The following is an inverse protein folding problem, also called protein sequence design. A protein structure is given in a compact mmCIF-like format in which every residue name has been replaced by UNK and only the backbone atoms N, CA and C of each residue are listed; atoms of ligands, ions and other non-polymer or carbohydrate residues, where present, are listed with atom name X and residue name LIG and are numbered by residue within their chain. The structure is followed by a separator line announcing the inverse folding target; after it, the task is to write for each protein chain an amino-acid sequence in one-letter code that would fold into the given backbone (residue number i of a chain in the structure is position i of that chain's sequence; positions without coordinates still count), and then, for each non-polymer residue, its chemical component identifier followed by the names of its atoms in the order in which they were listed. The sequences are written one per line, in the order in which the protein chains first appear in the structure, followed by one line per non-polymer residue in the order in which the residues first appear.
data_IF_721215386371
#
_entry.id   IF_721215386371
#
_cell.length_a   1.000
_cell.length_b   1.000
_cell.length_c   1.000
_cell.angle_alpha   90.00
_cell.angle_beta   90.00
_cell.angle_gamma   90.00
#
_symmetry.space_group_name_H-M   'P 1'
#
loop_
_entity.id
_entity.type
_entity.pdbx_description
1 polymer ?
#
# COMPACT_ATOMS: atom_id res chain seq x y z
N UNK A 1 7.16 -2.61 -9.23
CA UNK A 1 5.95 -2.91 -8.25
C UNK A 1 4.71 -3.71 -9.44
N UNK A 2 4.49 -3.15 -10.63
CA UNK A 2 3.54 -2.76 -11.83
C UNK A 2 3.01 -4.18 -11.89
N UNK A 3 4.24 -5.10 -12.46
CA UNK A 3 3.77 -7.06 -13.01
C UNK A 3 3.43 -7.43 -11.49
N UNK A 4 4.00 -7.35 -10.69
CA UNK A 4 3.64 -8.02 -9.15
C UNK A 4 1.87 -7.83 -9.23
N UNK A 5 1.66 -6.19 -9.34
CA UNK A 5 0.37 -5.68 -9.06
C UNK A 5 -0.62 -6.74 -10.03
N UNK A 6 -0.25 -7.06 -11.36
CA UNK A 6 -0.97 -6.94 -12.78
C UNK A 6 -1.38 -9.08 -12.51
N UNK A 7 0.14 -9.56 -12.10
CA UNK A 7 -0.16 -10.88 -11.89
C UNK A 7 -1.27 -11.43 -10.41
N UNK A 8 -1.29 -10.51 -9.50
CA UNK A 8 -1.76 -11.17 -8.88
C UNK A 8 -3.66 -10.63 -9.33
N UNK A 9 -3.60 -9.21 -9.78
CA UNK A 9 -5.10 -9.03 -10.70
C UNK A 9 -5.71 -10.53 -11.48
N UNK A 10 -4.39 -10.91 -12.56
CA UNK A 10 -5.36 -11.45 -12.96
C UNK A 10 -5.19 -13.00 -12.62
N UNK A 11 -4.57 -13.57 -11.72
CA UNK A 11 -5.07 -14.79 -10.99
C UNK A 11 -5.69 -14.75 -9.96
N UNK A 12 -6.73 -13.88 -9.99
CA UNK A 12 -8.08 -13.54 -8.70
C UNK A 12 -9.22 -13.29 -9.61
N UNK A 13 -8.82 -12.83 -11.21
CA UNK A 13 -10.04 -12.23 -11.88
C UNK A 13 -11.18 -12.97 -11.70
N UNK A 14 -11.21 -14.30 -12.17
CA UNK A 14 -12.77 -14.96 -12.04
C UNK A 14 -13.35 -14.86 -10.66
N UNK A 15 -12.45 -14.84 -9.79
CA UNK A 15 -13.23 -15.47 -8.45
C UNK A 15 -13.75 -13.40 -8.04
N UNK A 16 -13.02 -12.47 -7.87
CA UNK A 16 -13.50 -10.86 -7.36
C UNK A 16 -14.03 -10.73 -8.47
N UNK A 17 -14.95 -9.22 -8.05
CA UNK A 17 -15.98 -8.18 -9.07
C UNK A 17 -15.23 -7.98 -9.53
N UNK A 18 -15.81 -7.26 -10.91
CA UNK A 18 -14.90 -6.09 -11.29
C UNK A 18 -14.96 -5.17 -11.01
N UNK A 19 -13.59 -4.47 -11.95
CA UNK A 19 -13.27 -3.14 -11.15
C UNK A 19 -12.39 -3.11 -9.23
N UNK A 20 -12.19 -4.66 -8.90
CA UNK A 20 -11.29 -5.00 -8.06
C UNK A 20 -9.86 -4.71 -8.81
N UNK A 21 -9.09 -4.07 -7.36
CA UNK A 21 -7.54 -3.59 -7.91
C UNK A 21 -6.70 -3.87 -6.33
N UNK A 22 -5.65 -4.35 -6.74
CA UNK A 22 -4.78 -4.53 -5.61
C UNK A 22 -3.80 -3.36 -5.42
N UNK A 23 -3.77 -3.37 -4.50
CA UNK A 23 -2.94 -1.90 -4.01
C UNK A 23 -1.42 -2.36 -3.89
N UNK A 24 -0.57 -1.32 -4.66
CA UNK A 24 0.75 -1.60 -4.89
C UNK A 24 1.50 -0.98 -3.39
N UNK A 25 0.80 -0.32 -2.71
CA UNK A 25 1.11 -0.07 -1.21
C UNK A 25 1.22 -1.02 -0.48
N UNK A 26 -0.15 -1.99 -0.01
CA UNK A 26 -0.48 -3.26 0.69
C UNK A 26 1.13 -4.14 0.06
N UNK A 27 0.49 -4.33 -1.38
CA UNK A 27 1.39 -5.13 -1.59
C UNK A 27 3.43 -5.02 -1.20
N UNK A 28 3.75 -3.62 -1.16
CA UNK A 28 5.06 -3.48 -0.82
C UNK A 28 4.86 -3.58 -0.02
N UNK A 29 4.00 -3.28 1.57
CA UNK A 29 4.21 -3.33 2.69
C UNK A 29 4.42 -4.75 3.17
N UNK A 30 3.92 -6.30 2.51
CA UNK A 30 4.00 -7.16 2.39
C UNK A 30 5.19 -7.78 2.45
N UNK A 31 5.54 -7.49 1.33
CA UNK A 31 6.83 -8.27 0.23
C UNK A 31 7.94 -7.65 2.06
N UNK A 32 7.93 -6.18 1.74
CA UNK A 32 9.12 -5.78 3.02
C UNK A 32 9.22 -6.26 4.53
N UNK A 33 7.57 -6.86 5.23
CA UNK A 33 7.80 -7.00 6.01
C UNK A 33 7.94 -8.77 6.35
N UNK A 34 8.25 -9.71 5.14
CA UNK A 34 8.79 -10.75 4.94
C UNK A 34 10.40 -11.15 4.21
N UNK A 35 10.72 -10.57 3.57
CA UNK A 35 11.43 -10.62 2.14
C UNK A 35 12.64 -10.33 3.21
N UNK A 36 12.90 -9.52 4.29
CA UNK A 36 14.46 -10.07 5.01
C UNK A 36 14.57 -11.46 6.03
N UNK A 37 12.70 -11.45 6.50
CA UNK A 37 13.10 -12.76 7.34
C UNK A 37 13.14 -14.18 6.31
N UNK A 38 12.55 -14.06 5.72
CA UNK A 38 12.56 -15.37 4.54
C UNK A 38 14.32 -15.02 4.10
N UNK A 39 14.99 -14.17 3.63
CA UNK A 39 15.93 -14.24 3.74
C UNK A 39 17.06 -15.25 4.37
N UNK A 40 16.65 -14.55 6.09
CA UNK A 40 17.47 -15.23 7.15
C UNK A 40 17.06 -16.62 7.19
N UNK A 41 15.60 -17.21 6.62
CA UNK A 41 15.51 -18.05 7.22
C UNK A 41 15.48 -19.38 6.20
N UNK A 42 15.59 -19.13 5.30
CA UNK A 42 16.05 -20.07 3.91
C UNK A 42 17.51 -19.96 3.38
N UNK A 43 18.04 -21.62 3.47
CA UNK A 43 19.40 -21.44 2.98
C UNK A 43 19.39 -21.35 1.53
N UNK A 44 20.82 -20.60 1.28
CA UNK A 44 20.74 -20.60 -0.60
C UNK A 44 20.29 -21.68 -1.48
N UNK A 45 20.50 -22.51 -1.02
CA UNK A 45 20.53 -23.76 -2.30
C UNK A 45 18.61 -24.36 -1.96
N UNK A 46 18.09 -23.68 -1.63
CA UNK A 46 16.76 -23.33 -1.26
C UNK A 46 15.89 -22.48 -2.19
N UNK A 47 16.82 -21.09 -2.60
CA UNK A 47 17.05 -20.51 -3.86
C UNK A 47 17.16 -20.86 -4.68
N UNK A 48 15.67 -20.80 -6.11
CA UNK A 48 15.83 -21.25 -7.71
C UNK A 48 16.62 -20.23 -8.34
N UNK A 49 17.30 -21.03 -9.10
CA UNK A 49 18.41 -20.46 -10.17
C UNK A 49 16.73 -19.71 -11.07
N UNK A 50 17.03 -18.12 -10.52
CA UNK A 50 15.57 -17.30 -11.84
C UNK A 50 16.31 -16.78 -12.96
N UNK A 51 17.81 -16.49 -13.32
CA UNK A 51 18.38 -15.76 -14.04
C UNK A 51 17.80 -16.14 -15.83
N UNK A 52 18.11 -17.55 -15.67
CA UNK A 52 17.67 -18.13 -16.87
C UNK A 52 16.43 -18.48 -17.56
N UNK A 53 15.64 -18.38 -16.63
CA UNK A 53 14.01 -18.43 -17.33
C UNK A 53 13.17 -17.61 -18.18
N UNK A 54 12.65 -18.05 -19.20
CA UNK A 54 11.83 -17.49 -20.53
C UNK A 54 10.62 -16.26 -19.47
N UNK A 55 10.69 -15.24 -20.49
CA UNK A 55 9.16 -14.55 -19.70
C UNK A 55 7.87 -15.07 -19.88
N UNK A 56 7.93 -16.40 -20.44
CA UNK A 56 6.91 -16.80 -20.51
C UNK A 56 6.50 -17.65 -18.99
N UNK A 57 7.73 -18.37 -18.97
CA UNK A 57 7.79 -19.51 -17.84
C UNK A 57 8.00 -18.48 -16.20
N UNK A 58 8.47 -17.11 -16.26
CA UNK A 58 8.25 -16.43 -15.70
C UNK A 58 6.58 -15.89 -14.87
N UNK A 59 6.24 -15.43 -15.95
CA UNK A 59 4.50 -14.97 -15.97
C UNK A 59 3.90 -16.42 -15.23
N UNK A 60 4.15 -17.81 -15.87
CA UNK A 60 3.60 -18.52 -15.07
C UNK A 60 3.79 -18.67 -13.80
N UNK A 61 4.70 -18.81 -13.29
CA UNK A 61 5.52 -19.06 -11.82
C UNK A 61 4.30 -17.95 -11.10
N UNK A 62 4.83 -16.67 -11.67
CA UNK A 62 4.35 -15.63 -10.82
C UNK A 62 2.84 -15.40 -10.51
N UNK A 63 1.89 -16.05 -11.59
CA UNK A 63 0.46 -15.94 -11.39
C UNK A 63 0.62 -17.67 -10.41
N UNK A 64 1.25 -18.68 -10.44
CA UNK A 64 0.83 -19.78 -9.49
C UNK A 64 1.23 -18.69 -8.06
N UNK A 65 2.02 -18.09 -7.76
CA UNK A 65 2.57 -17.48 -6.98
C UNK A 65 1.31 -16.77 -6.55
N UNK A 66 0.89 -15.85 -7.04
CA UNK A 66 -0.13 -14.87 -7.08
C UNK A 66 -1.58 -15.64 -6.47
N UNK A 67 -1.84 -16.37 -6.46
CA UNK A 67 -3.38 -17.38 -6.41
C UNK A 67 -2.74 -17.76 -4.78
N UNK A 68 -1.87 -17.97 -4.27
CA UNK A 68 -1.86 -18.32 -2.69
C UNK A 68 -2.27 -16.62 -2.17
N UNK A 69 -2.00 -15.37 -2.42
CA UNK A 69 -2.07 -14.02 -2.01
C UNK A 69 -3.71 -13.89 -1.86
N UNK A 70 -4.49 -14.04 -0.49
CA UNK A 70 -5.36 -13.61 -0.04
C UNK A 70 -6.04 -11.89 -0.36
N UNK A 71 -7.10 -12.08 -1.49
CA UNK A 71 -6.81 -10.85 -1.93
C UNK A 71 -7.65 -9.32 -0.93
N UNK A 72 -8.14 -10.33 0.14
CA UNK A 72 -8.81 -8.52 1.18
C UNK A 72 -7.67 -8.36 1.97
N UNK A 73 -6.28 -8.73 2.01
CA UNK A 73 -5.27 -8.20 2.21
C UNK A 73 -4.70 -7.40 1.70
N UNK A 74 -4.62 -7.23 0.62
CA UNK A 74 -4.22 -6.29 -0.76
C UNK A 74 -4.72 -5.49 -1.62
N UNK A 75 -6.32 -5.60 -0.87
CA UNK A 75 -7.23 -4.95 -1.88
C UNK A 75 -6.85 -3.38 -1.59
N UNK A 76 -7.07 -2.56 -2.75
CA UNK A 76 -7.13 -1.29 -2.86
C UNK A 76 -7.95 -0.74 -1.96
N UNK A 77 -7.81 -0.01 -1.12
CA UNK A 77 -8.88 0.89 -0.41
C UNK A 77 -9.41 2.27 -0.82
N UNK A 78 -10.81 1.85 -2.17
CA UNK A 78 -11.22 3.17 -2.77
C UNK A 78 -11.80 4.44 -2.04
N UNK A 79 -11.27 5.30 -1.93
CA UNK A 79 -11.69 6.45 -1.01
C UNK A 79 -13.13 7.01 -1.65
N UNK A 80 -14.63 6.74 -0.94
CA UNK A 80 -15.41 7.58 -1.52
C UNK A 80 -15.20 9.10 -1.95
N UNK A 81 -15.74 9.81 -2.67
CA UNK A 81 -15.73 11.44 -2.50
C UNK A 81 -16.17 11.94 -1.32
N UNK A 82 -15.17 12.74 -1.21
CA UNK A 82 -15.37 13.85 0.21
C UNK A 82 -16.41 13.93 0.17
N UNK A 83 -17.30 13.36 1.50
CA UNK A 83 -18.19 14.08 1.73
C UNK A 83 -18.43 15.27 2.38
N UNK A 84 -19.42 16.29 1.69
CA UNK A 84 -19.56 17.71 2.11
C UNK A 84 -20.24 17.71 3.50
N UNK A 85 -19.53 18.29 4.77
CA UNK A 85 -20.20 18.36 5.53
C UNK A 85 -20.22 19.94 6.27
N UNK A 86 -21.74 20.28 6.17
CA UNK A 86 -21.81 22.28 6.51
C UNK A 86 -21.00 22.46 7.62
N UNK A 87 -20.08 23.31 7.36
CA UNK A 87 -19.55 24.18 8.50
C UNK A 87 -20.97 24.23 9.31
N UNK A 88 -20.33 23.64 10.82
CA UNK A 88 -21.41 24.44 12.12
C UNK A 88 -20.90 25.50 12.34
N UNK A 89 -21.63 26.94 12.58
CA UNK A 89 -21.07 27.66 13.28
C UNK A 89 -20.38 27.65 14.65
N UNK A 90 -19.50 28.39 14.40
CA UNK A 90 -18.36 28.27 15.52
C UNK A 90 -18.17 29.62 15.99
N UNK A 91 -18.29 30.46 17.79
CA UNK A 91 -17.66 31.75 18.03
C UNK A 91 -16.59 31.86 16.83
N UNK A 92 -15.54 32.65 17.15
CA UNK A 92 -14.84 33.41 16.77
C UNK A 92 -12.84 33.34 17.49
N UNK A 93 -13.46 32.49 18.99
CA UNK A 93 -12.07 32.30 19.80
C UNK A 93 -12.50 30.48 19.48
N UNK A 94 -13.68 29.92 19.17
CA UNK A 94 -13.30 28.79 18.92
C UNK A 94 -12.50 28.34 17.25
N UNK A 95 -13.05 29.07 17.06
CA UNK A 95 -12.56 28.97 14.68
C UNK A 95 -11.07 29.22 15.11
N UNK A 96 -10.64 30.09 16.20
CA UNK A 96 -9.44 30.80 16.37
C UNK A 96 -8.46 29.10 17.09
N UNK A 97 -9.11 28.78 17.93
CA UNK A 97 -8.26 27.74 18.74
C UNK A 97 -7.83 26.77 18.11
N UNK A 98 -7.71 26.01 16.42
CA UNK A 98 -7.20 25.37 15.66
C UNK A 98 -5.67 26.41 15.53
N UNK A 99 -4.83 26.17 16.09
CA UNK A 99 -3.42 26.65 16.00
C UNK A 99 -2.56 25.25 14.89
N UNK A 100 -2.25 25.64 13.30
CA UNK A 100 -1.75 24.78 12.67
C UNK A 100 -0.22 24.91 13.56
N UNK A 101 0.79 23.87 13.39
CA UNK A 101 2.15 24.01 13.51
C UNK A 101 3.10 24.71 12.79
N UNK A 102 2.76 25.50 12.01
CA UNK A 102 3.33 26.46 11.34
C UNK A 102 3.06 28.19 12.21
N UNK A 103 1.79 27.93 12.83
CA UNK A 103 1.68 29.17 13.67
C UNK A 103 3.04 29.13 15.39
N UNK A 104 2.24 27.92 15.34
CA UNK A 104 3.34 27.47 16.69
C UNK A 104 4.98 28.03 16.75
N UNK A 105 5.41 27.68 15.55
CA UNK A 105 6.49 27.62 15.34
C UNK A 105 6.91 29.17 14.78
N UNK A 106 6.29 30.08 14.54
CA UNK A 106 6.37 31.43 14.15
C UNK A 106 5.97 32.20 15.53
N UNK A 107 4.79 32.03 16.65
CA UNK A 107 4.82 32.41 17.69
C UNK A 107 5.78 31.84 18.72
N UNK A 108 6.96 30.61 18.38
CA UNK A 108 8.33 31.09 19.32
C UNK A 108 9.39 31.45 18.76
N UNK A 109 9.30 31.57 17.49
CA UNK A 109 10.60 32.34 16.95
C UNK A 109 10.44 33.61 17.47
N UNK A 110 9.82 34.03 17.57
CA UNK A 110 9.10 35.89 18.48
C UNK A 110 9.30 35.69 19.70
N UNK A 111 9.44 34.48 20.40
CA UNK A 111 9.39 34.43 22.29
C UNK A 111 11.11 34.31 22.00
N UNK A 112 12.22 34.47 21.26
CA UNK A 112 13.38 33.89 21.58
C UNK A 112 13.99 35.07 22.23
N UNK A 113 14.64 35.39 23.14
CA UNK A 113 15.48 36.35 23.92
C UNK A 113 16.61 36.98 22.73
#
# INVERSE_FOLDING_TARGET
LAVLKRSVEQAHRERLPEGWEASPYHLAVQIRSRYEGMLVALPVEHWPAWADDSASTLAQRLLALARHIKPSQVATSKRGPKVDKPKAWVDAATARAHVSTDRLIKASKSKRP
#
